data_IF_796540173598
#
_entry.id   IF_796540173598
#
_cell.length_a   1.000
_cell.length_b   1.000
_cell.length_c   1.000
_cell.angle_alpha   90.00
_cell.angle_beta   90.00
_cell.angle_gamma   90.00
#
_symmetry.space_group_name_H-M   'P 1'
#
loop_
_entity.id
_entity.type
_entity.pdbx_description
1 polymer ?
#
# COMPACT_ATOMS: atom_id res chain seq x y z
N UNK A 1 21.17 -6.93 -49.35
CA UNK A 1 20.58 -5.96 -48.08
C UNK A 1 19.94 -6.28 -47.18
N UNK A 2 20.10 -7.20 -46.08
CA UNK A 2 19.79 -7.40 -44.83
C UNK A 2 19.03 -6.30 -44.27
N UNK A 3 17.95 -6.24 -43.88
CA UNK A 3 17.53 -5.39 -43.19
C UNK A 3 17.28 -5.97 -41.61
N UNK A 4 18.24 -5.19 -40.89
CA UNK A 4 18.71 -5.47 -39.83
C UNK A 4 17.10 -4.40 -38.99
N UNK A 5 16.18 -4.80 -39.15
CA UNK A 5 15.06 -4.15 -37.91
C UNK A 5 15.57 -4.66 -36.59
N UNK A 6 15.79 -3.23 -36.04
CA UNK A 6 16.16 -3.31 -34.45
C UNK A 6 15.11 -3.40 -33.64
N UNK A 7 14.66 -4.58 -33.50
CA UNK A 7 13.62 -4.97 -32.61
C UNK A 7 13.01 -4.20 -31.00
N UNK A 8 14.29 -3.53 -31.05
CA UNK A 8 14.83 -2.90 -29.26
C UNK A 8 13.80 -1.75 -29.53
N UNK A 9 13.24 -0.78 -30.81
CA UNK A 9 12.38 0.06 -31.28
C UNK A 9 10.93 -0.30 -30.66
N UNK A 10 10.83 -1.86 -30.70
CA UNK A 10 9.43 -2.46 -30.07
C UNK A 10 10.09 -3.31 -29.21
N UNK A 11 10.71 -2.54 -28.34
CA UNK A 11 10.93 -2.98 -26.82
C UNK A 11 10.09 -1.95 -25.80
N UNK A 12 8.54 -2.62 -25.73
CA UNK A 12 7.56 -3.28 -24.81
C UNK A 12 7.28 -1.45 -24.06
N UNK A 13 6.80 -0.56 -25.03
CA UNK A 13 5.87 0.29 -24.47
C UNK A 13 5.43 0.02 -23.52
N UNK A 14 5.53 0.99 -21.83
CA UNK A 14 5.15 0.67 -20.76
C UNK A 14 3.56 1.19 -21.32
N UNK A 15 2.75 0.48 -21.32
CA UNK A 15 1.52 0.63 -21.85
C UNK A 15 0.32 0.53 -21.12
N UNK A 16 0.63 -0.53 -20.10
CA UNK A 16 0.13 -1.19 -18.96
C UNK A 16 -0.02 0.02 -17.65
N UNK A 17 -1.64 -0.31 -16.64
CA UNK A 17 -1.35 0.08 -15.78
C UNK A 17 -0.55 -0.27 -14.80
N UNK A 18 0.11 0.37 -13.37
CA UNK A 18 0.83 0.15 -12.75
C UNK A 18 -0.25 -1.08 -11.76
N UNK A 19 0.36 -2.32 -11.62
CA UNK A 19 -0.40 -3.23 -10.65
C UNK A 19 -0.41 -2.70 -8.86
N UNK A 20 -1.42 -2.78 -8.10
CA UNK A 20 -1.03 -2.53 -6.78
C UNK A 20 -0.06 -3.10 -6.11
N UNK A 21 0.79 -3.54 -6.64
CA UNK A 21 2.21 -3.96 -5.79
C UNK A 21 3.40 -2.96 -6.13
N UNK A 22 3.40 -2.76 -7.61
CA UNK A 22 3.90 -1.96 -8.17
C UNK A 22 3.71 -0.52 -7.15
N UNK A 23 2.92 -0.43 -6.99
CA UNK A 23 1.93 0.74 -6.70
C UNK A 23 2.51 0.76 -5.06
N UNK A 24 2.81 -0.02 -4.80
CA UNK A 24 3.28 -0.03 -2.70
C UNK A 24 4.55 0.21 -3.05
N UNK A 25 5.31 -0.78 -4.03
CA UNK A 25 6.78 -0.52 -4.04
C UNK A 25 7.18 0.66 -4.60
N UNK A 26 6.94 1.84 -4.68
CA UNK A 26 7.36 2.73 -5.69
C UNK A 26 6.47 3.67 -3.87
N UNK A 27 6.06 3.74 -3.72
CA UNK A 27 5.51 4.55 -2.59
C UNK A 27 6.23 4.42 -1.42
N UNK A 28 6.70 3.00 -1.25
CA UNK A 28 7.40 2.55 -0.28
C UNK A 28 9.27 3.03 -0.72
N UNK A 29 9.62 3.48 -1.40
CA UNK A 29 10.37 4.03 -2.42
C UNK A 29 10.84 5.77 -2.20
N UNK A 30 9.49 6.14 -1.56
CA UNK A 30 9.16 7.62 -1.19
C UNK A 30 8.93 8.24 -2.46
N UNK A 31 8.90 7.55 -3.78
CA UNK A 31 8.40 8.26 -4.80
C UNK A 31 7.22 8.56 -4.76
N UNK A 32 6.33 9.49 -4.45
CA UNK A 32 4.81 9.60 -4.27
C UNK A 32 4.48 11.21 -4.95
N UNK A 33 3.71 11.33 -5.63
CA UNK A 33 3.40 12.57 -6.42
C UNK A 33 2.80 13.55 -5.66
N UNK A 34 3.70 14.84 -5.19
CA UNK A 34 3.32 15.42 -4.51
C UNK A 34 3.32 17.22 -5.26
N UNK A 35 2.57 18.19 -5.28
CA UNK A 35 2.78 18.92 -5.71
C UNK A 35 2.34 20.18 -4.71
N UNK A 36 4.39 20.56 -4.32
CA UNK A 36 4.23 21.39 -3.23
C UNK A 36 3.79 23.16 -3.45
N UNK A 37 3.29 23.50 -5.15
CA UNK A 37 2.69 24.28 -5.08
C UNK A 37 1.37 24.42 -4.56
N UNK A 38 0.84 23.45 -4.40
CA UNK A 38 -0.92 23.80 -3.55
C UNK A 38 -0.51 23.69 -2.23
N UNK A 39 0.14 23.32 -1.47
CA UNK A 39 0.56 23.26 -0.14
C UNK A 39 0.86 25.10 0.14
N UNK A 40 1.62 25.38 -1.27
CA UNK A 40 2.68 26.46 -0.97
C UNK A 40 0.99 27.87 -0.82
N UNK A 41 0.16 27.47 -1.41
CA UNK A 41 -1.33 28.25 -2.26
C UNK A 41 -2.20 28.45 -0.94
N UNK A 42 -2.68 27.09 -0.32
CA UNK A 42 -3.05 27.20 0.46
C UNK A 42 -2.50 27.60 2.05
N UNK A 43 -1.81 27.33 2.40
CA UNK A 43 -0.84 28.06 3.39
C UNK A 43 -0.60 29.57 3.45
N UNK A 44 -0.87 29.95 2.21
CA UNK A 44 -0.66 31.59 1.80
C UNK A 44 -2.02 32.33 2.13
N UNK A 45 -2.99 31.41 1.85
CA UNK A 45 -4.67 31.91 1.65
C UNK A 45 -4.74 31.66 3.31
N UNK A 46 -4.39 30.57 3.61
CA UNK A 46 -4.96 30.42 5.53
C UNK A 46 -4.31 31.42 6.33
N UNK A 47 -2.75 31.90 6.08
CA UNK A 47 -1.92 32.82 7.07
C UNK A 47 -3.03 34.15 6.67
N UNK A 48 -3.14 34.61 5.60
CA UNK A 48 -4.23 35.68 5.40
C UNK A 48 -5.45 35.97 6.20
N UNK A 49 -5.95 34.67 6.39
CA UNK A 49 -7.36 34.32 6.60
C UNK A 49 -7.06 34.38 8.18
N UNK A 50 -6.13 34.01 8.68
CA UNK A 50 -5.69 34.10 10.55
C UNK A 50 -5.47 35.33 10.65
N UNK A 51 -4.33 36.10 9.71
CA UNK A 51 -4.64 37.52 10.04
C UNK A 51 -5.90 38.02 10.08
N UNK A 52 -6.92 38.31 9.19
CA UNK A 52 -8.18 39.07 9.11
C UNK A 52 -8.97 38.63 10.56
N UNK A 53 -9.55 36.90 10.73
CA UNK A 53 -9.85 36.84 12.14
C UNK A 53 -9.08 36.62 13.30
N UNK A 54 -8.18 36.59 13.30
CA UNK A 54 -6.93 37.18 14.29
C UNK A 54 -6.64 38.13 14.53
N UNK A 55 -7.05 38.95 13.43
CA UNK A 55 -6.65 40.38 13.98
C UNK A 55 -6.74 41.57 15.18
N UNK A 56 -7.93 41.47 15.92
CA UNK A 56 -8.14 42.31 16.96
C UNK A 56 -7.27 41.27 18.27
N UNK A 57 -7.12 40.08 18.31
CA UNK A 57 -6.13 39.46 19.11
C UNK A 57 -4.96 39.96 18.81
N UNK A 58 -3.99 39.90 17.77
CA UNK A 58 -3.09 40.35 17.44
C UNK A 58 -2.59 41.39 17.73
N UNK A 59 -3.64 42.35 17.30
CA UNK A 59 -3.57 44.17 17.46
C UNK A 59 -3.45 44.28 18.65
N UNK A 60 -4.29 43.67 19.36
CA UNK A 60 -4.25 44.32 21.52
C UNK A 60 -3.28 43.31 21.92
N UNK A 61 -2.77 42.44 21.14
CA UNK A 61 -1.22 41.85 22.16
C UNK A 61 -0.47 42.74 21.85
N UNK A 62 0.04 43.37 20.52
CA UNK A 62 1.27 44.32 19.82
C UNK A 62 0.79 45.17 20.54
N UNK A 63 -0.54 46.46 21.07
CA UNK A 63 -0.43 47.34 21.68
C UNK A 63 -0.03 47.11 22.95
N UNK A 64 -0.63 46.33 23.96
CA UNK A 64 -0.62 45.70 25.17
C UNK A 64 1.11 45.54 25.69
N UNK A 65 2.03 44.66 24.56
CA UNK A 65 3.35 44.87 24.59
C UNK A 65 3.59 45.82 24.68
N UNK A 66 3.37 46.94 23.26
CA UNK A 66 4.23 48.11 23.34
C UNK A 66 3.48 49.48 24.73
N UNK A 67 2.40 49.19 24.72
CA UNK A 67 2.34 49.84 26.03
C UNK A 67 2.99 49.78 27.13
N UNK A 68 3.00 48.76 27.41
CA UNK A 68 4.37 47.94 28.72
C UNK A 68 5.54 48.54 28.18
N UNK A 69 6.25 48.39 27.30
CA UNK A 69 7.57 48.55 26.88
C UNK A 69 7.62 50.52 26.99
N UNK A 70 6.49 51.24 26.51
CA UNK A 70 7.03 52.99 26.77
C UNK A 70 6.68 52.92 27.95
N UNK A 71 5.92 52.28 28.59
CA UNK A 71 5.17 52.62 30.84
C UNK A 71 6.30 51.83 31.53
N UNK A 72 7.55 51.68 31.48
CA UNK A 72 7.98 50.83 32.24
C UNK A 72 8.65 52.21 32.82
N UNK A 73 9.19 52.32 33.72
CA UNK A 73 9.79 53.43 34.84
C UNK A 73 11.03 53.16 35.13
N UNK A 74 11.72 54.05 35.96
CA UNK A 74 12.81 53.62 37.10
C UNK A 74 12.58 52.67 37.95
N UNK A 75 11.27 53.09 38.76
CA UNK A 75 10.86 52.33 40.33
C UNK A 75 10.71 50.94 39.47
N UNK A 76 9.99 50.75 37.90
CA UNK A 76 10.18 49.20 37.33
C UNK A 76 11.82 48.71 37.65
N UNK A 77 12.57 48.71 37.67
CA UNK A 77 13.59 48.67 37.31
C UNK A 77 14.09 48.86 35.69
N UNK A 78 14.14 49.55 35.34
CA UNK A 78 14.61 49.95 34.07
C UNK A 78 15.77 50.30 33.62
N UNK A 79 16.74 50.39 34.58
CA UNK A 79 18.10 50.24 34.60
C UNK A 79 18.79 49.18 35.06
N UNK A 80 17.81 48.34 35.55
CA UNK A 80 18.75 46.91 36.68
C UNK A 80 19.09 46.43 35.57
N UNK A 81 19.77 45.21 35.75
CA UNK A 81 19.62 44.09 34.95
C UNK A 81 18.27 42.69 34.75
N UNK A 82 17.66 42.70 36.03
CA UNK A 82 16.54 42.00 36.44
C UNK A 82 15.36 42.75 36.07
N UNK A 83 15.59 44.10 35.74
CA UNK A 83 14.15 44.48 35.11
C UNK A 83 13.99 44.50 33.50
N UNK A 84 15.33 45.01 32.74
CA UNK A 84 16.02 44.41 31.56
C UNK A 84 15.29 43.07 31.10
N UNK A 85 15.89 42.20 32.26
CA UNK A 85 15.27 40.77 31.65
C UNK A 85 14.00 40.28 31.61
N UNK A 86 13.16 41.31 32.71
CA UNK A 86 11.58 40.97 32.79
C UNK A 86 11.36 41.66 31.28
N UNK A 87 11.47 42.63 31.19
CA UNK A 87 10.99 43.67 29.92
C UNK A 87 11.25 42.72 28.45
N UNK A 88 12.27 42.09 28.13
CA UNK A 88 13.32 41.49 26.97
C UNK A 88 12.05 40.00 27.14
N UNK A 89 11.52 39.13 28.17
CA UNK A 89 11.06 38.05 28.63
C UNK A 89 9.31 38.49 28.27
N UNK A 90 8.98 39.62 28.38
CA UNK A 90 7.49 39.74 28.31
C UNK A 90 7.67 39.88 26.86
N UNK A 91 8.57 40.79 26.25
CA UNK A 91 8.12 41.35 24.93
C UNK A 91 8.22 40.18 23.65
N UNK A 92 9.34 39.55 23.90
CA UNK A 92 9.70 37.91 23.99
C UNK A 92 7.90 37.08 23.50
N UNK A 93 7.10 36.84 24.86
CA UNK A 93 6.44 36.13 24.75
C UNK A 93 5.22 36.47 24.45
N UNK A 94 5.00 37.95 23.91
CA UNK A 94 4.13 39.07 23.80
C UNK A 94 4.14 38.85 22.18
N UNK A 95 5.51 39.25 21.35
CA UNK A 95 5.52 38.75 20.00
C UNK A 95 5.20 37.46 19.71
N UNK A 96 5.46 36.45 20.18
CA UNK A 96 5.38 34.92 20.48
C UNK A 96 3.75 34.63 20.52
N UNK A 97 3.02 35.47 21.07
CA UNK A 97 1.53 34.96 21.06
C UNK A 97 0.98 35.86 20.40
N UNK A 98 1.32 36.90 19.76
CA UNK A 98 0.90 37.77 18.02
C UNK A 98 1.35 36.80 17.24
N UNK A 99 2.56 36.06 17.44
CA UNK A 99 2.77 35.37 15.68
C UNK A 99 2.04 34.14 16.14
N UNK A 100 1.50 33.31 17.18
CA UNK A 100 1.27 32.22 17.52
C UNK A 100 -0.08 31.74 16.31
N UNK A 101 -1.19 32.09 16.19
CA UNK A 101 -2.30 31.76 15.12
C UNK A 101 -1.60 31.85 13.90
N UNK A 102 -0.80 33.04 13.50
CA UNK A 102 -0.35 32.70 11.83
C UNK A 102 0.46 31.41 11.89
N UNK A 103 1.59 31.36 12.65
CA UNK A 103 2.27 30.26 12.63
C UNK A 103 1.91 28.80 12.39
N UNK A 104 1.06 28.36 13.39
CA UNK A 104 0.27 27.85 14.42
C UNK A 104 -0.95 27.61 12.87
N UNK A 105 -1.73 28.30 12.16
CA UNK A 105 -2.50 28.18 10.88
C UNK A 105 -1.51 27.74 9.78
N UNK A 106 -0.11 28.11 9.42
CA UNK A 106 0.62 27.58 8.17
C UNK A 106 1.14 25.69 8.87
N UNK A 107 1.40 25.59 10.24
CA UNK A 107 2.15 24.89 10.60
C UNK A 107 0.90 23.74 9.94
N UNK A 108 -0.65 23.92 10.48
CA UNK A 108 -1.54 22.92 10.45
C UNK A 108 -1.79 22.62 9.05
N UNK A 109 -2.01 23.63 8.52
CA UNK A 109 -2.07 23.48 6.75
C UNK A 109 -1.25 22.95 6.15
N UNK A 110 0.22 23.42 6.22
CA UNK A 110 1.31 22.61 5.58
C UNK A 110 0.98 20.92 6.20
N UNK A 111 0.73 20.72 7.18
CA UNK A 111 1.07 19.13 8.13
C UNK A 111 -0.06 18.52 7.27
N UNK A 112 -1.03 19.29 7.54
CA UNK A 112 -2.90 18.76 6.45
C UNK A 112 -2.60 18.42 5.30
N UNK A 113 -2.38 19.25 4.42
CA UNK A 113 -2.06 19.18 3.18
C UNK A 113 -1.08 18.09 2.78
N UNK A 114 -0.01 18.10 3.43
CA UNK A 114 1.19 17.20 2.94
C UNK A 114 0.81 15.72 3.40
N UNK A 115 -0.36 15.54 4.64
CA UNK A 115 -1.06 14.11 4.71
C UNK A 115 -2.09 13.87 3.77
N UNK A 116 -2.91 14.66 2.84
CA UNK A 116 -3.71 14.51 2.29
C UNK A 116 -3.18 14.04 0.95
N UNK A 117 -1.73 14.88 0.66
CA UNK A 117 -1.34 14.43 -0.57
C UNK A 117 -0.37 13.21 -1.06
N UNK A 118 0.08 12.97 0.52
CA UNK A 118 1.02 11.45 0.31
C UNK A 118 0.69 10.91 0.88
N UNK A 119 -0.31 10.98 2.13
CA UNK A 119 -0.78 9.53 3.05
C UNK A 119 0.05 9.82 4.07
N UNK A 120 -0.01 8.63 5.34
CA UNK A 120 0.88 8.00 6.03
C UNK A 120 1.79 7.44 5.64
N UNK A 121 2.93 7.59 4.76
CA UNK A 121 4.07 6.70 4.87
C UNK A 121 5.18 6.93 5.43
N UNK A 122 5.31 6.24 6.13
CA UNK A 122 6.76 5.88 6.72
C UNK A 122 8.04 5.75 5.85
N UNK A 123 9.06 5.99 5.29
CA UNK A 123 10.27 5.01 4.14
C UNK A 123 11.29 5.98 5.09
N UNK A 124 12.15 5.19 5.17
CA UNK A 124 13.93 5.71 5.71
C UNK A 124 14.46 5.30 4.37
N UNK A 125 14.08 4.25 3.33
CA UNK A 125 14.57 4.24 1.82
C UNK A 125 15.49 5.38 1.40
N UNK A 126 14.67 6.52 1.48
CA UNK A 126 15.54 7.75 0.45
C UNK A 126 16.52 8.72 1.54
N UNK A 127 16.52 7.96 2.30
CA UNK A 127 17.81 8.67 3.58
C UNK A 127 19.30 7.98 3.32
N UNK A 128 19.26 6.61 2.78
CA UNK A 128 20.64 5.58 2.26
C UNK A 128 20.69 6.91 1.54
N UNK A 129 22.54 6.72 1.51
CA UNK A 129 23.40 7.90 1.05
C UNK A 129 23.74 6.76 -0.39
N UNK A 130 23.42 7.56 -1.26
CA UNK A 130 23.74 6.76 -2.88
C UNK A 130 24.91 7.94 -3.08
N UNK A 131 25.77 7.26 -3.41
CA UNK A 131 27.12 7.75 -4.38
C UNK A 131 26.66 8.67 -5.37
N UNK A 132 25.84 8.13 -6.47
CA UNK A 132 25.58 8.46 -7.26
C UNK A 132 25.12 10.10 -7.66
N UNK A 133 23.48 10.53 -6.40
CA UNK A 133 23.70 11.33 -5.96
C UNK A 133 24.54 12.35 -5.82
N UNK A 134 25.87 12.34 -5.55
CA UNK A 134 27.21 12.78 -4.89
C UNK A 134 27.88 13.24 -6.53
N UNK A 135 27.37 12.97 -7.47
CA UNK A 135 28.05 13.42 -8.57
C UNK A 135 27.75 14.42 -9.76
N UNK A 136 29.14 15.71 -9.42
CA UNK A 136 28.41 17.00 -9.67
C UNK A 136 28.43 16.86 -10.69
N UNK A 137 28.69 16.04 -11.83
CA UNK A 137 28.52 16.50 -13.25
C UNK A 137 27.27 15.96 -13.46
N UNK A 138 26.49 14.68 -13.05
CA UNK A 138 25.03 14.37 -13.30
C UNK A 138 24.23 15.54 -12.46
N UNK A 139 24.67 16.50 -11.43
CA UNK A 139 23.96 17.48 -11.41
C UNK A 139 23.87 18.70 -12.13
N UNK A 140 24.87 18.87 -12.62
CA UNK A 140 24.79 20.14 -13.71
C UNK A 140 24.19 19.51 -15.00
N UNK A 141 24.26 18.38 -15.33
CA UNK A 141 23.51 17.70 -16.76
C UNK A 141 21.98 18.20 -16.22
N UNK A 142 21.20 17.63 -14.57
CA UNK A 142 20.28 17.84 -14.13
C UNK A 142 19.54 18.94 -14.67
N UNK A 143 20.19 20.17 -13.59
CA UNK A 143 19.88 21.41 -13.46
C UNK A 143 20.16 22.10 -15.56
N UNK A 144 20.82 21.71 -16.02
CA UNK A 144 20.28 22.60 -17.63
C UNK A 144 20.18 21.38 -18.54
N UNK A 145 19.00 20.26 -17.46
CA UNK A 145 18.00 19.81 -18.60
C UNK A 145 17.28 20.65 -19.35
N UNK A 146 16.74 19.96 -20.52
CA UNK A 146 15.39 20.93 -20.68
C UNK A 146 14.03 20.68 -20.28
N UNK A 147 13.90 19.85 -19.55
CA UNK A 147 13.08 19.09 -18.49
C UNK A 147 12.98 20.70 -17.20
N UNK A 148 14.20 21.13 -16.50
CA UNK A 148 14.61 21.97 -15.73
C UNK A 148 14.36 23.21 -16.65
N UNK A 149 14.83 23.74 -17.89
CA UNK A 149 14.58 25.10 -18.37
C UNK A 149 12.99 24.91 -18.83
N UNK A 150 12.27 23.94 -19.16
CA UNK A 150 10.62 24.10 -19.25
C UNK A 150 9.90 24.25 -17.88
N UNK A 151 10.90 23.91 -16.63
CA UNK A 151 10.19 24.24 -15.40
C UNK A 151 10.12 25.81 -14.77
N UNK A 152 11.66 25.82 -15.09
CA UNK A 152 11.57 27.80 -15.09
C UNK A 152 10.80 28.39 -15.45
N UNK A 153 10.56 28.29 -17.02
CA UNK A 153 9.38 28.75 -18.21
C UNK A 153 8.16 29.30 -17.11
N UNK A 154 7.72 27.79 -16.82
CA UNK A 154 6.63 27.89 -15.97
C UNK A 154 6.15 28.09 -14.77
N UNK A 155 7.63 28.08 -14.23
CA UNK A 155 7.86 29.18 -13.32
C UNK A 155 7.46 30.96 -12.91
N UNK A 156 8.53 31.32 -14.18
CA UNK A 156 8.58 32.79 -14.69
C UNK A 156 6.96 33.23 -14.65
N UNK A 157 6.31 32.25 -15.64
CA UNK A 157 4.76 32.55 -16.35
C UNK A 157 4.00 32.28 -14.85
N UNK A 158 3.72 31.78 -13.75
CA UNK A 158 3.23 31.83 -12.87
C UNK A 158 3.70 32.98 -12.04
N UNK A 159 4.70 33.16 -11.21
CA UNK A 159 5.32 34.96 -11.01
C UNK A 159 4.72 35.70 -11.44
N UNK A 160 4.50 35.98 -13.26
CA UNK A 160 3.92 36.83 -13.68
C UNK A 160 2.44 37.68 -13.93
N UNK A 161 2.11 35.97 -14.11
CA UNK A 161 0.66 36.21 -13.69
C UNK A 161 -0.31 36.69 -12.47
N UNK A 162 0.59 36.17 -11.29
CA UNK A 162 0.20 36.45 -10.04
C UNK A 162 0.70 37.77 -9.81
N UNK A 163 2.16 38.23 -10.16
CA UNK A 163 2.20 39.42 -10.08
C UNK A 163 1.23 40.80 -10.57
N UNK A 164 1.09 40.41 -12.02
CA UNK A 164 0.29 41.08 -12.97
C UNK A 164 -1.34 40.91 -12.10
N UNK A 165 -1.71 40.27 -12.29
CA UNK A 165 -3.41 39.97 -11.74
C UNK A 165 -3.39 40.81 -10.30
N UNK A 166 -2.26 40.65 -9.13
CA UNK A 166 -2.47 41.20 -8.30
C UNK A 166 -2.33 42.49 -8.26
N UNK A 167 -1.39 42.88 -8.83
CA UNK A 167 -1.16 44.70 -9.13
C UNK A 167 -2.39 45.20 -10.00
N UNK A 168 -3.12 44.90 -10.58
CA UNK A 168 -4.51 44.86 -10.93
C UNK A 168 -5.55 45.11 -10.30
N UNK A 169 -5.61 44.01 -9.16
CA UNK A 169 -6.43 44.14 -8.19
C UNK A 169 -5.66 45.26 -7.43
N UNK A 170 -4.59 45.53 -6.64
CA UNK A 170 -3.76 46.77 -5.99
C UNK A 170 -4.34 48.53 -6.99
N UNK A 171 -4.15 48.19 -7.90
CA UNK A 171 -3.93 49.67 -9.20
C UNK A 171 -5.84 49.74 -9.18
N UNK A 172 -6.40 49.28 -8.98
CA UNK A 172 -8.02 49.01 -8.72
C UNK A 172 -8.75 49.35 -7.55
N UNK A 173 -7.98 49.92 -6.84
CA UNK A 173 -7.68 50.71 -4.96
C UNK A 173 -7.58 51.93 -5.07
N UNK A 174 -6.39 52.22 -6.35
CA UNK A 174 -5.89 53.76 -5.92
C UNK A 174 -6.75 54.84 -5.91
N UNK A 175 -8.10 54.44 -6.87
CA UNK A 175 -9.38 55.86 -6.41
C UNK A 175 -9.79 56.10 -5.14
N UNK A 176 -9.31 55.21 -3.83
CA UNK A 176 -9.62 55.29 -2.45
C UNK A 176 -8.34 55.61 -2.20
N UNK A 177 -7.44 56.01 -2.40
CA UNK A 177 -6.11 56.51 -1.70
C UNK A 177 -6.52 57.82 -1.12
N UNK A 178 -6.93 58.59 -2.25
CA UNK A 178 -7.32 60.42 -1.78
C UNK A 178 -8.46 60.17 -0.43
N UNK A 179 -9.07 59.28 0.10
CA UNK A 179 -9.92 59.20 0.53
C UNK A 179 -9.18 58.90 1.89
N UNK A 180 -8.40 58.08 1.74
CA UNK A 180 -7.50 57.42 3.23
C UNK A 180 -6.91 58.51 4.02
N UNK A 181 -6.65 59.97 3.38
CA UNK A 181 -5.78 61.22 3.72
C UNK A 181 -6.98 61.66 4.59
N UNK A 182 -7.89 61.29 4.47
CA UNK A 182 -9.27 62.59 5.64
C UNK A 182 -9.48 61.45 7.15
N UNK A 183 -8.97 60.25 7.14
CA UNK A 183 -9.02 58.56 7.80
C UNK A 183 -8.72 59.32 9.08
N UNK A 184 -9.33 58.82 10.20
CA UNK A 184 -8.55 58.94 11.05
C UNK A 184 -7.71 57.72 11.00
N UNK A 185 -6.45 57.30 12.35
CA UNK A 185 -5.57 56.81 12.40
C UNK A 185 -6.03 55.01 12.56
N UNK A 186 -7.16 55.10 13.57
CA UNK A 186 -7.68 53.87 13.34
C UNK A 186 -8.27 53.15 11.94
N UNK A 187 -9.26 54.01 11.58
CA UNK A 187 -9.90 53.27 10.60
C UNK A 187 -8.77 53.66 9.09
N UNK A 188 -7.60 53.95 9.17
CA UNK A 188 -6.80 54.12 8.29
C UNK A 188 -5.83 52.60 8.37
N UNK A 189 -5.47 52.09 9.39
CA UNK A 189 -4.54 50.96 9.79
C UNK A 189 -5.70 49.90 9.79
N UNK A 190 -6.90 49.78 9.69
CA UNK A 190 -7.99 48.92 9.61
C UNK A 190 -8.06 48.81 8.13
N UNK A 191 -8.22 50.29 7.18
CA UNK A 191 -8.18 49.65 5.87
C UNK A 191 -7.44 49.30 4.81
N UNK A 192 -5.92 49.36 5.39
CA UNK A 192 -4.51 49.08 5.00
C UNK A 192 -4.68 47.84 5.15
N UNK A 193 -5.03 47.31 6.61
CA UNK A 193 -4.83 45.56 6.98
C UNK A 193 -5.94 45.04 6.41
N UNK A 194 -7.16 45.46 5.97
CA UNK A 194 -8.08 45.14 5.12
C UNK A 194 -7.84 44.64 3.52
N UNK A 195 -6.91 45.97 3.06
CA UNK A 195 -6.60 45.74 1.62
C UNK A 195 -5.52 44.74 1.27
N UNK A 196 -4.52 44.62 2.54
CA UNK A 196 -3.78 43.73 2.62
C UNK A 196 -3.73 42.25 2.73
N UNK A 197 -5.00 42.04 3.79
CA UNK A 197 -5.19 40.80 3.65
C UNK A 197 -5.93 40.57 2.52
N UNK A 198 -7.13 41.10 1.88
CA UNK A 198 -7.77 40.78 0.73
C UNK A 198 -6.91 40.70 -0.93
N UNK A 199 -5.92 41.37 -1.09
CA UNK A 199 -4.82 41.26 -1.93
C UNK A 199 -3.93 40.05 -1.86
N UNK A 200 -3.62 39.47 -0.33
CA UNK A 200 -2.84 38.66 -0.34
C UNK A 200 -3.93 37.28 -0.30
N UNK A 201 -5.08 37.39 -0.10
CA UNK A 201 -6.36 36.29 -0.08
C UNK A 201 -5.92 35.69 -1.95
N UNK A 202 -6.50 37.38 -2.37
CA UNK A 202 -6.80 37.16 -4.10
C UNK A 202 -5.54 36.63 -4.61
N UNK A 203 -4.33 36.84 -4.13
CA UNK A 203 -2.93 36.32 -5.00
C UNK A 203 -2.32 34.59 -4.51
N UNK A 204 -3.47 34.51 -3.54
CA UNK A 204 -3.21 32.71 -2.76
C UNK A 204 -4.24 32.04 -3.97
N UNK A 205 -5.54 32.59 -3.82
CA UNK A 205 -6.29 32.29 -4.86
C UNK A 205 -6.21 31.85 -6.32
N UNK A 206 -5.41 33.29 -7.14
CA UNK A 206 -4.48 32.85 -8.19
C UNK A 206 -3.98 31.76 -8.23
N UNK A 207 -2.72 31.55 -7.58
CA UNK A 207 -1.80 30.74 -6.93
C UNK A 207 -2.39 29.26 -7.14
N UNK A 208 -3.43 29.30 -6.43
CA UNK A 208 -4.15 28.05 -5.76
C UNK A 208 -4.44 27.32 -7.05
N UNK A 209 -4.88 28.34 -8.06
CA UNK A 209 -6.04 27.45 -9.31
C UNK A 209 -4.49 27.26 -10.72
N UNK A 210 -3.44 28.02 -10.23
CA UNK A 210 -2.39 27.67 -11.24
C UNK A 210 -1.83 26.24 -10.60
N UNK A 211 -2.03 25.87 -9.39
CA UNK A 211 -1.72 25.00 -8.46
C UNK A 211 -2.25 23.92 -8.48
N UNK A 212 -3.43 23.67 -8.90
CA UNK A 212 -4.25 22.80 -9.46
C UNK A 212 -4.20 22.30 -10.70
N UNK A 213 -3.88 22.80 -11.91
CA UNK A 213 -3.36 22.58 -12.74
C UNK A 213 -1.89 21.37 -13.58
N UNK A 214 -1.03 22.62 -12.10
CA UNK A 214 0.30 21.77 -11.96
C UNK A 214 -0.08 20.13 -11.46
N UNK A 215 -0.98 20.18 -10.19
CA UNK A 215 -0.89 19.22 -9.42
C UNK A 215 -1.91 18.25 -10.16
N UNK A 216 -2.66 18.19 -11.42
CA UNK A 216 -3.20 17.29 -11.96
C UNK A 216 -2.02 17.11 -13.37
N UNK A 217 -1.16 17.71 -13.30
CA UNK A 217 -0.30 17.45 -14.33
C UNK A 217 0.77 16.81 -14.09
N UNK A 218 1.27 16.78 -12.86
CA UNK A 218 2.40 16.28 -11.71
C UNK A 218 1.48 14.66 -12.06
N UNK A 219 0.26 14.61 -11.48
CA UNK A 219 -0.19 13.10 -11.30
C UNK A 219 -0.24 12.43 -12.20
N UNK A 220 -0.87 13.23 -13.41
CA UNK A 220 -0.50 12.32 -14.96
C UNK A 220 0.72 11.78 -15.25
N UNK A 221 1.76 13.04 -15.03
CA UNK A 221 3.64 12.48 -15.31
C UNK A 221 3.52 11.10 -14.17
N UNK A 222 3.50 11.40 -13.02
CA UNK A 222 3.64 10.07 -12.17
C UNK A 222 3.09 8.63 -12.53
N UNK A 223 1.83 9.17 -13.22
CA UNK A 223 0.72 7.68 -13.15
C UNK A 223 1.63 6.73 -14.92
N UNK A 224 2.27 7.92 -15.50
CA UNK A 224 3.01 7.89 -16.89
C UNK A 224 3.98 6.98 -16.10
N UNK A 225 4.66 7.53 -15.50
CA UNK A 225 5.90 7.09 -14.96
C UNK A 225 6.26 5.65 -14.76
N UNK A 226 5.11 5.37 -14.10
CA UNK A 226 5.01 3.99 -13.13
C UNK A 226 4.18 2.64 -14.31
N UNK A 227 3.95 3.48 -15.57
CA UNK A 227 3.24 2.70 -16.14
C UNK A 227 4.32 1.00 -16.54
N UNK A 228 3.91 0.12 -16.69
CA UNK A 228 4.57 -1.30 -16.81
C UNK A 228 4.11 -1.82 -18.19
N UNK A 229 5.01 -2.91 -18.39
CA UNK A 229 4.81 -3.41 -19.40
C UNK A 229 4.13 -4.62 -19.58
N UNK A 230 3.50 -5.02 -20.66
CA UNK A 230 2.84 -6.38 -20.87
C UNK A 230 3.24 -7.48 -19.89
N UNK A 231 4.83 -7.70 -20.65
CA UNK A 231 5.34 -8.72 -19.80
C UNK A 231 5.66 -8.49 -18.37
N UNK A 232 6.16 -7.45 -17.58
CA UNK A 232 5.93 -6.74 -16.80
C UNK A 232 4.93 -7.29 -15.42
N UNK A 233 3.93 -6.96 -15.97
CA UNK A 233 2.74 -7.32 -15.59
C UNK A 233 2.11 -8.88 -15.17
N UNK A 234 2.41 -9.48 -16.16
CA UNK A 234 2.34 -10.86 -16.21
C UNK A 234 3.48 -11.37 -15.15
N UNK A 235 4.73 -11.34 -14.81
CA UNK A 235 5.85 -11.54 -14.07
C UNK A 235 5.40 -11.18 -12.57
N UNK A 236 4.67 -9.92 -12.22
CA UNK A 236 4.31 -9.38 -11.31
C UNK A 236 3.49 -10.36 -11.05
N UNK A 237 2.32 -10.85 -11.75
CA UNK A 237 1.02 -12.08 -11.31
C UNK A 237 1.78 -13.41 -11.44
N UNK A 238 2.77 -13.64 -11.91
CA UNK A 238 3.59 -15.09 -11.52
C UNK A 238 4.12 -15.15 -10.12
N UNK A 239 4.80 -13.39 -9.63
CA UNK A 239 5.70 -13.73 -8.14
C UNK A 239 4.16 -13.82 -7.56
N UNK A 240 3.19 -12.90 -7.29
CA UNK A 240 1.93 -12.80 -6.46
C UNK A 240 1.44 -14.03 -6.11
N UNK A 241 0.93 -14.39 -7.16
CA UNK A 241 -0.22 -15.87 -7.45
C UNK A 241 0.63 -17.11 -7.65
N UNK A 242 1.63 -17.00 -7.33
CA UNK A 242 2.21 -18.12 -8.17
C UNK A 242 2.04 -18.58 -9.65
N UNK A 243 3.37 -19.45 -10.07
CA UNK A 243 3.03 -20.44 -11.70
C UNK A 243 1.90 -21.22 -11.17
N UNK A 244 0.73 -20.81 -12.24
CA UNK A 244 0.00 -22.28 -12.40
C UNK A 244 0.48 -23.85 -12.36
N UNK A 245 1.64 -23.16 -13.30
CA UNK A 245 2.06 -24.86 -13.71
C UNK A 245 2.59 -25.37 -12.41
N UNK A 246 3.61 -24.54 -11.68
CA UNK A 246 4.09 -25.08 -10.43
C UNK A 246 3.09 -26.07 -9.28
N UNK A 247 1.49 -24.83 -9.39
CA UNK A 247 0.69 -24.96 -8.59
C UNK A 247 0.18 -26.27 -8.96
N UNK A 248 -0.11 -26.73 -10.37
CA UNK A 248 -0.60 -27.89 -11.03
C UNK A 248 0.73 -29.11 -10.53
N UNK A 249 1.63 -28.52 -10.93
CA UNK A 249 3.00 -29.99 -10.33
C UNK A 249 2.69 -30.07 -9.09
N UNK A 250 2.32 -29.42 -8.23
CA UNK A 250 2.56 -29.50 -6.64
C UNK A 250 1.26 -30.18 -6.35
N UNK A 251 0.05 -30.12 -6.85
CA UNK A 251 -0.99 -31.39 -6.94
C UNK A 251 -0.62 -32.49 -6.80
N UNK A 252 -0.13 -32.56 -8.50
CA UNK A 252 -0.17 -33.66 -9.26
C UNK A 252 1.17 -34.56 -8.42
N UNK A 253 2.46 -34.13 -7.61
CA UNK A 253 3.28 -34.60 -6.80
C UNK A 253 2.50 -35.12 -5.24
N UNK A 254 1.51 -34.24 -5.13
CA UNK A 254 0.64 -34.58 -3.38
C UNK A 254 0.00 -35.81 -3.59
N UNK A 255 -0.69 -35.88 -5.07
CA UNK A 255 -1.54 -37.04 -5.42
C UNK A 255 -0.92 -38.76 -5.46
N UNK A 256 0.48 -38.40 -6.18
CA UNK A 256 1.24 -39.34 -6.07
C UNK A 256 2.51 -40.05 -4.70
N UNK A 257 2.18 -39.23 -3.49
CA UNK A 257 2.60 -39.16 -2.77
C UNK A 257 1.60 -39.88 -1.84
N UNK A 258 0.21 -39.61 -2.03
CA UNK A 258 -0.32 -39.88 -1.23
C UNK A 258 -1.10 -41.48 -1.72
N UNK A 259 -0.92 -41.58 -3.15
CA UNK A 259 -1.29 -42.72 -3.88
C UNK A 259 -0.21 -44.07 -2.88
N UNK A 260 1.42 -43.04 -3.30
CA UNK A 260 2.62 -44.10 -3.03
C UNK A 260 2.20 -44.68 -1.50
N UNK A 261 1.85 -44.16 -0.40
CA UNK A 261 1.53 -44.23 1.20
C UNK A 261 0.49 -45.24 0.86
N UNK A 262 -0.27 -45.11 0.11
CA UNK A 262 -1.66 -45.63 0.32
C UNK A 262 -1.38 -47.44 -0.36
N UNK A 263 -0.63 -47.75 -1.24
CA UNK A 263 -0.21 -49.19 -1.82
C UNK A 263 1.12 -49.31 -0.53
N UNK A 264 1.56 -48.80 -0.17
CA UNK A 264 2.74 -49.22 0.97
C UNK A 264 2.09 -49.30 2.23
N UNK A 265 0.51 -49.28 2.56
CA UNK A 265 -0.28 -50.52 3.21
C UNK A 265 -1.09 -51.34 3.22
N UNK A 266 -1.17 -51.83 2.09
CA UNK A 266 -1.70 -53.06 1.10
C UNK A 266 -0.91 -54.53 1.50
N UNK A 267 0.56 -54.24 1.41
CA UNK A 267 1.38 -55.42 1.68
C UNK A 267 1.01 -55.33 3.65
N UNK A 268 0.18 -54.98 4.61
CA UNK A 268 -0.33 -55.13 5.82
C UNK A 268 -1.33 -55.26 5.94
N UNK A 269 -2.46 -55.65 4.60
CA UNK A 269 -3.81 -56.12 4.91
C UNK A 269 -4.13 -57.48 5.13
N UNK A 270 -5.08 -57.39 6.07
CA UNK A 270 -5.28 -58.83 6.10
C UNK A 270 -6.05 -59.89 4.57
N UNK A 271 -6.87 -59.03 4.23
CA UNK A 271 -7.57 -59.40 3.30
C UNK A 271 -7.96 -58.14 2.26
N UNK A 272 -7.81 -58.89 0.95
CA UNK A 272 -8.12 -57.81 -0.68
C UNK A 272 -9.50 -58.20 -0.74
N UNK A 273 -10.62 -57.51 -0.79
CA UNK A 273 -11.80 -57.76 -1.69
C UNK A 273 -12.02 -56.98 -2.79
N UNK A 274 -12.28 -57.91 -3.32
CA UNK A 274 -12.05 -57.29 -4.94
C UNK A 274 -13.05 -57.83 -5.69
N UNK A 275 -13.80 -56.81 -7.15
CA UNK A 275 -14.20 -56.92 -8.54
C UNK A 275 -13.41 -57.25 -9.33
N UNK A 276 -13.88 -58.12 -10.28
CA UNK A 276 -12.90 -58.24 -11.28
C UNK A 276 -12.26 -57.69 -11.83
N UNK A 277 -13.39 -56.39 -12.69
CA UNK A 277 -13.33 -55.43 -13.53
C UNK A 277 -13.14 -54.02 -13.00
N UNK A 278 -13.50 -53.70 -11.67
CA UNK A 278 -13.83 -52.27 -11.17
C UNK A 278 -12.87 -51.93 -9.76
N UNK A 279 -13.31 -52.55 -9.26
CA UNK A 279 -12.97 -52.08 -7.79
C UNK A 279 -12.18 -53.37 -6.53
N UNK A 280 -11.01 -52.68 -5.94
CA UNK A 280 -10.36 -53.33 -4.64
C UNK A 280 -10.34 -52.83 -3.67
N UNK A 281 -10.43 -53.10 -2.52
CA UNK A 281 -10.58 -52.74 -1.26
C UNK A 281 -9.61 -53.50 -0.28
N UNK A 282 -8.74 -53.13 0.04
CA UNK A 282 -7.93 -53.63 0.91
C UNK A 282 -8.18 -53.59 2.61
N UNK A 283 -8.48 -54.50 3.46
CA UNK A 283 -9.14 -54.30 4.86
C UNK A 283 -8.15 -54.79 5.85
N UNK A 284 -7.92 -53.87 7.02
CA UNK A 284 -7.40 -54.59 8.09
C UNK A 284 -7.90 -54.77 9.20
N UNK A 285 -7.45 -56.10 10.03
CA UNK A 285 -8.17 -55.83 11.42
C UNK A 285 -7.32 -56.08 12.29
N UNK A 286 -7.00 -55.45 13.53
CA UNK A 286 -5.99 -55.52 14.88
C UNK A 286 -6.85 -55.43 16.24
N UNK A 287 -7.36 -56.53 16.65
CA UNK A 287 -8.08 -56.71 17.43
C UNK A 287 -8.15 -55.65 19.00
N UNK A 288 -6.70 -55.25 18.94
CA UNK A 288 -6.29 -54.67 20.35
C UNK A 288 -6.17 -53.31 20.10
N UNK A 289 -6.33 -52.87 18.65
CA UNK A 289 -6.21 -51.42 17.95
C UNK A 289 -7.65 -51.16 17.83
N UNK A 290 -8.70 -51.83 17.04
CA UNK A 290 -10.23 -51.39 16.43
C UNK A 290 -11.03 -52.55 17.01
N UNK A 291 -12.12 -51.28 16.89
CA UNK A 291 -13.16 -52.74 17.21
C UNK A 291 -13.99 -53.42 15.77
N UNK A 292 -13.13 -52.86 14.88
CA UNK A 292 -14.25 -53.40 13.62
C UNK A 292 -12.78 -52.96 12.96
N UNK A 293 -12.68 -54.38 11.68
CA UNK A 293 -11.82 -53.81 10.37
C UNK A 293 -11.95 -52.56 9.93
N UNK A 294 -10.98 -51.93 9.33
CA UNK A 294 -10.43 -50.67 8.67
C UNK A 294 -9.81 -50.61 7.53
N UNK A 295 -10.41 -49.80 6.49
CA UNK A 295 -9.88 -49.96 5.37
C UNK A 295 -8.54 -49.24 5.28
N UNK A 296 -7.03 -50.01 4.71
CA UNK A 296 -5.85 -49.48 4.20
C UNK A 296 -5.68 -49.48 3.34
N UNK A 297 -6.54 -49.46 1.70
CA UNK A 297 -6.22 -48.88 0.91
C UNK A 297 -7.43 -49.16 0.08
N UNK A 298 -7.92 -48.50 -1.09
CA UNK A 298 -9.16 -48.53 -1.68
C UNK A 298 -8.63 -48.14 -3.05
N UNK A 299 -9.15 -49.01 -4.31
CA UNK A 299 -8.80 -47.71 -5.76
C UNK A 299 -10.04 -48.30 -6.30
N UNK A 300 -9.83 -47.82 -7.97
CA UNK A 300 -10.77 -48.21 -8.62
C UNK A 300 -9.85 -48.64 -10.32
N UNK A 301 -10.26 -49.31 -11.16
CA UNK A 301 -9.62 -49.47 -12.54
C UNK A 301 -8.03 -49.67 -12.08
N UNK A 302 -7.09 -49.12 -12.68
CA UNK A 302 -5.87 -48.96 -12.70
C UNK A 302 -5.51 -49.19 -11.28
N UNK A 303 -6.03 -48.55 -10.81
CA UNK A 303 -5.22 -48.20 -8.83
C UNK A 303 -5.92 -49.96 -8.26
N UNK A 304 -7.24 -50.69 -8.69
CA UNK A 304 -7.39 -51.48 -8.09
C UNK A 304 -7.10 -52.60 -8.54
N UNK A 305 -6.22 -52.52 -9.95
CA UNK A 305 -5.20 -53.55 -10.50
C UNK A 305 -3.87 -53.61 -10.05
N UNK A 306 -3.23 -52.13 -9.96
CA UNK A 306 -2.27 -52.37 -8.93
C UNK A 306 -2.46 -52.64 -7.25
N UNK A 307 -3.28 -52.25 -6.73
CA UNK A 307 -3.56 -53.13 -5.18
C UNK A 307 -3.57 -54.84 -5.68
N UNK A 308 -4.38 -55.45 -6.51
CA UNK A 308 -4.18 -56.52 -6.79
C UNK A 308 -2.46 -57.27 -7.04
N UNK A 309 -2.09 -56.21 -7.73
CA UNK A 309 -0.65 -57.26 -7.72
C UNK A 309 0.10 -56.87 -7.00
N UNK A 310 -0.13 -55.49 -5.87
CA UNK A 310 0.90 -55.74 -4.76
C UNK A 310 0.27 -57.32 -3.71
N UNK A 311 -0.75 -56.75 -3.50
CA UNK A 311 -1.33 -58.05 -2.72
C UNK A 311 -0.83 -59.18 -3.24
N UNK A 312 -1.23 -59.89 -4.54
CA UNK A 312 -0.10 -61.37 -4.61
C UNK A 312 1.54 -61.02 -4.34
N UNK A 313 2.08 -60.12 -4.78
CA UNK A 313 3.54 -60.12 -4.58
C UNK A 313 3.44 -60.37 -2.87
N UNK A 314 3.31 -59.59 -2.15
CA UNK A 314 3.00 -59.70 -0.15
C UNK A 314 2.51 -60.66 -0.32
N UNK A 315 2.15 -62.26 -0.89
CA UNK A 315 1.19 -63.02 -0.47
C UNK A 315 -0.10 -62.28 0.18
N UNK A 316 -0.62 -61.44 0.56
CA UNK A 316 -2.04 -60.77 1.00
C UNK A 316 -3.35 -61.94 0.41
N UNK A 317 -3.96 -62.27 1.26
CA UNK A 317 -5.32 -63.06 0.03
C UNK A 317 -6.06 -62.35 -0.42
N UNK A 318 -6.46 -62.80 -1.58
CA UNK A 318 -8.30 -61.83 -2.22
C UNK A 318 -8.64 -62.65 -2.63
N UNK A 319 -9.73 -62.02 -2.08
CA UNK A 319 -11.01 -62.91 -2.09
C UNK A 319 -12.05 -62.01 -3.16
N UNK A 320 -12.92 -62.71 -3.97
CA UNK A 320 -14.05 -62.27 -4.88
C UNK A 320 -15.12 -62.02 -4.38
N UNK A 321 -15.85 -60.81 -3.99
CA UNK A 321 -17.07 -60.33 -3.58
C UNK A 321 -17.51 -59.33 -4.80
N UNK A 322 -17.88 -58.91 -5.83
CA UNK A 322 -18.03 -57.94 -6.31
C UNK A 322 -19.06 -56.45 -5.51
N UNK A 323 -20.16 -57.41 -4.83
CA UNK A 323 -20.88 -56.68 -4.10
C UNK A 323 -20.89 -56.15 -3.54
N UNK A 324 -19.69 -56.62 -2.19
CA UNK A 324 -18.68 -56.27 -0.83
C UNK A 324 -18.16 -54.98 -1.40
N UNK A 325 -17.10 -55.42 -2.47
CA UNK A 325 -16.11 -54.35 -3.08
C UNK A 325 -16.76 -52.68 -3.19
N UNK A 326 -17.97 -53.08 -3.64
CA UNK A 326 -18.32 -52.00 -4.48
C UNK A 326 -19.20 -51.25 -2.92
N UNK A 327 -19.81 -52.13 -2.00
CA UNK A 327 -20.78 -51.13 -1.01
C UNK A 327 -19.26 -50.98 -0.50
N UNK A 328 -18.35 -51.38 0.17
CA UNK A 328 -17.01 -50.90 1.18
C UNK A 328 -16.52 -49.57 -0.05
N UNK A 329 -16.06 -49.54 -1.31
CA UNK A 329 -15.94 -48.55 -2.11
C UNK A 329 -16.55 -47.47 -2.04
N UNK A 330 -17.76 -47.39 -1.87
CA UNK A 330 -18.97 -46.33 -1.74
C UNK A 330 -19.37 -45.99 -0.71
N UNK A 331 -19.06 -46.49 0.53
CA UNK A 331 -19.60 -46.16 1.75
C UNK A 331 -17.95 -45.83 2.90
N UNK A 332 -16.99 -46.18 2.70
CA UNK A 332 -15.91 -45.91 3.54
C UNK A 332 -14.74 -45.36 2.58
N UNK A 333 -14.24 -44.60 3.48
CA UNK A 333 -12.76 -43.77 3.21
C UNK A 333 -11.55 -44.23 3.64
N UNK A 334 -10.38 -44.52 3.44
CA UNK A 334 -9.17 -44.83 3.61
C UNK A 334 -8.74 -44.53 5.16
N UNK A 335 -8.78 -45.62 5.58
CA UNK A 335 -8.59 -45.03 7.78
C UNK A 335 -10.10 -45.01 8.28
N UNK A 336 -11.22 -45.05 7.01
CA UNK A 336 -12.35 -45.43 7.95
C UNK A 336 -12.80 -47.01 8.35
N UNK A 337 -13.18 -47.23 9.58
CA UNK A 337 -14.06 -48.16 9.65
C UNK A 337 -14.97 -48.80 8.74
N UNK A 338 -15.09 -50.17 8.99
CA UNK A 338 -16.22 -50.82 7.98
C UNK A 338 -17.66 -50.55 8.55
N UNK A 339 -18.88 -49.72 8.23
CA UNK A 339 -20.00 -49.40 8.45
C UNK A 339 -20.55 -50.82 8.75
N UNK A 340 -21.74 -50.75 10.29
CA UNK A 340 -22.36 -52.09 10.68
C UNK A 340 -23.00 -53.05 9.90
N UNK A 341 -23.68 -52.35 8.61
CA UNK A 341 -24.27 -53.27 7.38
C UNK A 341 -23.87 -54.15 6.81
N UNK A 342 -22.20 -53.79 6.33
CA UNK A 342 -21.27 -54.90 5.73
C UNK A 342 -20.46 -55.43 6.77
N UNK A 343 -20.35 -55.65 8.52
CA UNK A 343 -20.18 -56.78 9.40
C UNK A 343 -20.06 -58.04 8.92
N UNK A 344 -21.36 -58.39 8.96
CA UNK A 344 -21.64 -59.91 8.75
C UNK A 344 -20.34 -60.56 7.48
N UNK A 345 -20.76 -59.60 6.18
CA UNK A 345 -20.10 -60.16 4.69
C UNK A 345 -18.35 -60.17 5.45
N UNK A 346 -17.98 -58.85 5.69
CA UNK A 346 -16.54 -59.16 6.02
C UNK A 346 -16.20 -59.83 7.24
N UNK A 347 -16.81 -59.78 8.11
CA UNK A 347 -16.56 -61.06 9.07
C UNK A 347 -16.45 -62.71 8.63
N UNK A 348 -17.35 -62.79 7.59
CA UNK A 348 -17.64 -63.90 6.59
C UNK A 348 -15.78 -64.40 5.88
N UNK A 349 -15.84 -62.90 4.82
CA UNK A 349 -14.55 -63.08 4.44
C UNK A 349 -13.50 -63.34 5.15
N UNK A 350 -13.32 -62.67 6.30
CA UNK A 350 -12.41 -63.04 7.19
C UNK A 350 -11.94 -64.51 7.77
N UNK A 351 -13.24 -64.71 8.30
CA UNK A 351 -13.03 -65.70 9.16
C UNK A 351 -12.61 -66.78 7.94
N UNK A 352 -13.12 -66.79 6.69
CA UNK A 352 -12.44 -67.41 5.41
C UNK A 352 -10.80 -67.32 5.03
N UNK A 353 -10.71 -66.19 5.22
CA UNK A 353 -9.07 -66.29 5.48
C UNK A 353 -8.09 -66.81 6.53
N UNK A 354 -8.59 -66.67 7.59
CA UNK A 354 -7.98 -67.04 8.67
C UNK A 354 -8.08 -69.36 8.78
N UNK A 355 -9.10 -69.02 8.01
CA UNK A 355 -9.16 -70.76 8.13
C UNK A 355 -8.51 -71.38 6.89
N UNK A 356 -8.49 -70.53 6.52
CA UNK A 356 -6.90 -71.40 4.95
C UNK A 356 -5.69 -71.00 5.39
N UNK A 357 -4.98 -69.47 6.59
CA UNK A 357 -4.32 -69.35 6.84
C UNK A 357 -3.57 -70.96 8.43
N UNK A 358 -4.95 -71.09 8.14
CA UNK A 358 -4.66 -72.29 9.80
C UNK A 358 -4.10 -73.31 9.33
N UNK A 359 -4.80 -73.88 7.78
CA UNK A 359 -4.30 -75.35 7.36
C UNK A 359 -2.98 -74.95 6.33
N UNK A 360 -2.15 -74.10 6.31
CA UNK A 360 -1.22 -74.06 5.54
C UNK A 360 -0.05 -73.67 6.92
#
# INVERSE_FOLDING_TARGET
>A
MEFFINLQLFADEKTEKATPKKRRDVREKGNIPQSRELGSALVLIGCFAALYICAAFIMDTLRDNTVHLLTMTVEDGLFSADGMQNLMMYSTVGYLKALAPVAGTALCIGLLVSYLQVGAVFTVKPLEPKLSRLNPAEGLKRIFSRRSLAQLIKSLLKISIVGYLTYRFLANRYPELPIMLDMSLEELVKTIGVTVVQAGIYAGAVLLALAMLDYYYQRYEHEKSIMMTKHEVKEEYKLTEGNPLIKSKVREKQRQMSMRRMMAEVPKADVVITNPTHFAVALKYEPDKAKAPYVVAKGRDLVALRIKEIARESSVQTVENPALARGLYDTTEIGDMIPPALYQAVAEVLAFVYSINKNS
#
